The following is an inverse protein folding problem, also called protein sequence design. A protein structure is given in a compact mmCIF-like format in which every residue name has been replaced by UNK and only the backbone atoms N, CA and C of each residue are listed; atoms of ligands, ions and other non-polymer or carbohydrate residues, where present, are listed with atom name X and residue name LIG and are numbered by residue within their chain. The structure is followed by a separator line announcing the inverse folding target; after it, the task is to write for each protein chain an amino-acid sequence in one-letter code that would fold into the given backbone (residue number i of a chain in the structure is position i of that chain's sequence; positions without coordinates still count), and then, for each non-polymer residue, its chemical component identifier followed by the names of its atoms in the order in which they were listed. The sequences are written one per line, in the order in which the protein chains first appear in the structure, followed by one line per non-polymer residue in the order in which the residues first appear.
data_IF_352803652011
#
_entry.id   IF_352803652011
#
_cell.length_a   1.000
_cell.length_b   1.000
_cell.length_c   1.000
_cell.angle_alpha   90.00
_cell.angle_beta   90.00
_cell.angle_gamma   90.00
#
_symmetry.space_group_name_H-M   'P 1'
#
loop_
_entity.id
_entity.type
_entity.pdbx_description
1 polymer ?
#
# COMPACT_ATOMS: atom_id res chain seq x y z
N UNK A 1 -24.65 76.46 -38.40
CA UNK A 1 -23.20 75.37 -38.49
C UNK A 1 -23.21 75.08 -37.52
N UNK A 2 -24.06 73.70 -37.23
CA UNK A 2 -23.09 72.97 -35.54
C UNK A 2 -22.80 72.20 -35.60
N UNK A 3 -21.93 71.70 -35.02
CA UNK A 3 -20.74 70.89 -35.47
C UNK A 3 -21.28 69.52 -34.15
N UNK A 4 -21.60 68.50 -34.67
CA UNK A 4 -22.10 67.51 -33.38
C UNK A 4 -20.42 66.55 -32.68
N UNK A 5 -20.23 66.87 -32.17
CA UNK A 5 -19.17 65.90 -31.47
C UNK A 5 -19.50 65.08 -30.84
N UNK A 6 -19.38 63.85 -31.30
CA UNK A 6 -19.72 62.11 -30.96
C UNK A 6 -18.81 61.71 -30.20
N UNK A 7 -19.00 62.05 -28.88
CA UNK A 7 -18.63 61.23 -27.62
C UNK A 7 -18.65 59.48 -27.56
N UNK A 8 -17.42 58.52 -27.83
CA UNK A 8 -17.34 57.65 -27.94
C UNK A 8 -17.62 57.27 -26.11
N UNK A 9 -18.35 56.27 -25.19
CA UNK A 9 -18.40 55.98 -24.10
C UNK A 9 -17.60 54.30 -24.66
N UNK A 10 -16.45 53.97 -23.73
CA UNK A 10 -15.61 52.80 -24.16
C UNK A 10 -15.80 52.51 -22.95
N UNK A 11 -16.72 51.81 -22.88
CA UNK A 11 -16.98 50.75 -21.54
C UNK A 11 -16.32 49.59 -21.14
N UNK A 12 -14.76 49.76 -20.36
CA UNK A 12 -13.92 48.90 -19.99
C UNK A 12 -14.69 47.43 -19.20
N UNK A 13 -15.13 46.43 -19.58
CA UNK A 13 -15.49 45.44 -18.68
C UNK A 13 -14.35 44.76 -17.81
N UNK A 14 -14.27 44.99 -16.78
CA UNK A 14 -12.75 44.72 -15.98
C UNK A 14 -13.76 42.67 -15.47
N UNK A 15 -13.35 41.58 -16.34
CA UNK A 15 -13.39 40.87 -15.78
C UNK A 15 -12.16 40.31 -14.64
N UNK A 16 -12.96 39.95 -13.80
CA UNK A 16 -12.25 39.60 -12.33
C UNK A 16 -12.17 38.08 -12.57
N UNK A 17 -11.22 37.59 -12.89
CA UNK A 17 -10.70 36.53 -12.95
C UNK A 17 -10.82 36.02 -11.84
N UNK A 18 -11.89 35.48 -11.04
CA UNK A 18 -11.71 35.05 -9.43
C UNK A 18 -10.95 33.81 -9.19
N UNK A 19 -9.78 33.87 -9.10
CA UNK A 19 -8.74 32.45 -8.79
C UNK A 19 -9.76 32.10 -7.91
N UNK A 20 -10.47 30.57 -7.90
CA UNK A 20 -10.86 30.60 -7.03
C UNK A 20 -9.32 29.66 -6.27
N UNK A 21 -8.84 29.83 -5.41
CA UNK A 21 -7.66 28.52 -4.75
C UNK A 21 -8.46 27.78 -3.97
N UNK A 22 -8.85 26.57 -4.24
CA UNK A 22 -9.05 25.38 -3.69
C UNK A 22 -8.17 24.97 -2.28
N UNK A 23 -8.22 25.57 -1.49
CA UNK A 23 -7.89 25.34 -0.08
C UNK A 23 -7.92 23.71 -0.41
N UNK A 24 -7.04 22.84 -0.55
CA UNK A 24 -6.73 21.37 -0.48
C UNK A 24 -6.45 20.91 1.18
N UNK A 25 -7.92 21.22 1.87
CA UNK A 25 -8.04 20.50 3.24
C UNK A 25 -6.66 19.40 3.62
N UNK A 26 -6.00 20.16 4.16
CA UNK A 26 -5.18 19.20 4.86
C UNK A 26 -5.50 18.02 5.52
N UNK A 27 -5.52 16.96 5.26
CA UNK A 27 -5.83 15.84 5.82
C UNK A 27 -4.87 15.01 7.29
N UNK A 28 -4.82 15.35 7.99
CA UNK A 28 -4.42 14.91 9.02
C UNK A 28 -4.60 13.68 9.49
N UNK A 29 -3.73 12.51 9.82
CA UNK A 29 -3.62 11.38 9.99
C UNK A 29 -4.60 11.48 11.40
N UNK A 30 -4.81 10.31 11.55
CA UNK A 30 -5.50 9.52 13.22
C UNK A 30 -4.17 8.56 13.38
N UNK A 31 -3.12 9.39 14.36
CA UNK A 31 -2.36 8.26 14.99
C UNK A 31 -2.61 7.62 16.22
N UNK A 32 -2.57 6.31 16.07
CA UNK A 32 -3.30 5.19 17.30
C UNK A 32 -1.36 4.03 17.25
N UNK A 33 -1.63 3.89 18.21
CA UNK A 33 -0.84 2.56 18.62
C UNK A 33 -1.31 1.46 18.92
N UNK A 34 -0.97 0.18 17.60
CA UNK A 34 -1.78 -1.03 17.61
C UNK A 34 -1.17 -2.05 18.02
N UNK A 35 0.31 -2.05 18.43
CA UNK A 35 0.88 -3.08 19.18
C UNK A 35 2.22 -2.87 20.01
N UNK A 36 2.14 -3.20 21.19
CA UNK A 36 3.20 -2.63 22.10
C UNK A 36 3.78 -4.45 22.36
N UNK A 37 5.17 -4.02 22.13
CA UNK A 37 6.30 -4.80 22.42
C UNK A 37 7.19 -4.42 23.26
N UNK A 38 7.11 -5.07 24.71
CA UNK A 38 8.40 -4.69 25.56
C UNK A 38 8.03 -3.01 25.34
N UNK A 39 9.24 -2.75 25.80
CA UNK A 39 9.19 -1.14 25.29
C UNK A 39 8.99 -0.27 23.73
N UNK A 40 9.13 -1.33 22.48
CA UNK A 40 8.46 -0.81 21.38
C UNK A 40 7.08 -0.70 21.37
N UNK A 41 6.42 0.84 21.07
CA UNK A 41 5.18 0.99 20.48
C UNK A 41 5.33 0.91 18.66
N UNK A 42 4.33 0.39 18.37
CA UNK A 42 3.86 0.25 16.92
C UNK A 42 2.81 0.99 16.60
N UNK A 43 2.59 2.15 15.66
CA UNK A 43 1.93 3.37 15.35
C UNK A 43 1.46 2.68 13.88
N UNK A 44 0.35 3.69 14.17
CA UNK A 44 -0.85 3.44 12.46
C UNK A 44 -0.76 4.80 12.30
N UNK A 45 -0.66 5.66 11.11
CA UNK A 45 -1.32 6.24 10.68
C UNK A 45 -2.35 6.20 9.43
N UNK A 46 -3.82 6.97 9.85
CA UNK A 46 -5.09 6.76 9.53
C UNK A 46 -5.31 7.59 9.00
N UNK A 47 -5.70 7.84 7.19
CA UNK A 47 -5.99 9.08 6.91
C UNK A 47 -7.74 8.28 6.27
N UNK A 48 -8.73 9.26 6.77
CA UNK A 48 -9.86 9.36 5.98
C UNK A 48 -10.02 9.81 5.45
N UNK A 49 -10.84 9.39 4.38
CA UNK A 49 -11.52 10.56 3.27
C UNK A 49 -12.39 11.32 3.40
N UNK A 50 -11.70 12.42 2.71
CA UNK A 50 -12.68 13.88 3.15
C UNK A 50 -14.56 14.06 3.03
N UNK A 51 -14.82 13.97 4.04
CA UNK A 51 -16.62 13.99 4.77
C UNK A 51 -16.97 12.73 5.21
N UNK A 52 -15.22 11.87 5.69
CA UNK A 52 -15.87 10.64 6.37
C UNK A 52 -16.68 11.00 7.47
N UNK A 53 -18.09 10.11 8.03
CA UNK A 53 -18.81 10.16 8.85
C UNK A 53 -19.20 9.30 10.10
N UNK A 54 -19.24 9.53 11.02
CA UNK A 54 -19.57 8.20 11.98
C UNK A 54 -19.90 7.13 11.58
N UNK A 55 -19.89 5.97 11.33
CA UNK A 55 -21.00 4.40 11.23
C UNK A 55 -20.87 4.88 9.67
N UNK A 56 -20.09 4.93 8.65
CA UNK A 56 -19.95 4.68 7.53
C UNK A 56 -18.45 3.74 7.20
N UNK A 57 -18.41 2.93 6.52
CA UNK A 57 -17.62 1.52 6.37
C UNK A 57 -17.00 1.60 5.11
N UNK A 58 -15.43 2.05 5.22
CA UNK A 58 -15.07 2.32 3.52
C UNK A 58 -14.18 0.90 3.50
N UNK A 59 -14.00 0.31 2.44
CA UNK A 59 -12.79 -0.44 1.37
C UNK A 59 -11.35 0.84 2.38
N UNK A 60 -10.54 -0.19 2.76
CA UNK A 60 -9.04 0.20 3.38
C UNK A 60 -8.10 -0.34 2.74
N UNK A 61 -6.91 0.53 2.37
CA UNK A 61 -5.62 0.28 1.92
C UNK A 61 -4.55 0.38 3.01
N UNK A 62 -3.74 -0.79 3.07
CA UNK A 62 -2.63 -0.90 4.57
C UNK A 62 -1.37 -0.94 3.93
N UNK A 63 -0.74 0.06 3.75
CA UNK A 63 1.08 0.39 3.03
C UNK A 63 1.77 0.01 4.31
N UNK A 64 2.72 -1.17 4.03
CA UNK A 64 3.77 -1.17 4.60
C UNK A 64 5.13 -0.85 3.91
N UNK A 65 6.35 -0.13 4.60
CA UNK A 65 7.00 0.71 3.83
C UNK A 65 8.47 -0.59 3.62
N UNK A 66 8.90 -0.42 2.25
CA UNK A 66 10.23 -0.66 1.87
C UNK A 66 11.34 -0.24 2.74
N UNK A 67 12.91 -1.18 2.52
CA UNK A 67 13.67 -0.65 3.39
C UNK A 67 14.58 -2.42 4.22
N UNK A 68 14.63 -3.55 3.23
CA UNK A 68 14.90 -4.47 3.08
C UNK A 68 14.81 -5.20 4.70
N UNK A 69 13.79 -5.03 5.74
CA UNK A 69 13.42 -5.24 6.53
C UNK A 69 14.81 -4.53 7.94
N UNK A 70 15.65 -3.60 7.17
CA UNK A 70 16.60 -3.07 7.98
C UNK A 70 16.34 -1.57 8.37
N UNK A 71 15.41 -0.85 7.82
CA UNK A 71 15.05 0.35 8.05
C UNK A 71 14.05 0.63 7.10
N UNK A 72 13.58 2.01 6.96
CA UNK A 72 12.57 2.40 6.26
C UNK A 72 11.82 3.67 7.01
N UNK A 73 11.40 4.33 6.21
CA UNK A 73 9.61 5.19 6.50
C UNK A 73 8.68 4.94 5.96
N UNK A 74 7.64 5.30 7.63
CA UNK A 74 6.20 4.83 7.36
C UNK A 74 5.64 6.12 6.16
N UNK A 75 6.43 7.67 6.51
CA UNK A 75 6.20 8.39 4.95
C UNK A 75 5.82 7.67 3.88
N UNK A 76 7.20 6.82 3.18
CA UNK A 76 7.09 6.21 1.84
C UNK A 76 6.11 6.24 1.15
N UNK A 77 4.67 5.82 1.80
CA UNK A 77 3.54 5.57 0.65
C UNK A 77 2.66 6.79 1.09
N UNK A 78 2.95 7.80 2.14
CA UNK A 78 2.34 8.93 2.33
C UNK A 78 1.42 9.51 0.61
N UNK A 79 2.09 9.69 -0.12
CA UNK A 79 1.66 10.14 -1.35
C UNK A 79 0.43 9.36 -1.79
N UNK A 80 0.43 8.30 -2.04
CA UNK A 80 -0.55 7.05 -2.15
C UNK A 80 -1.16 6.86 -1.46
N UNK A 81 -1.49 7.02 -0.16
CA UNK A 81 -2.44 7.23 1.31
C UNK A 81 -3.45 8.28 0.85
N UNK A 82 -2.62 9.47 0.44
CA UNK A 82 -3.60 10.81 0.23
C UNK A 82 -4.53 10.34 -1.21
N UNK A 83 -3.95 9.86 -1.90
CA UNK A 83 -4.40 9.44 -3.09
C UNK A 83 -5.82 8.94 -3.18
N UNK A 84 -6.10 7.75 -2.36
CA UNK A 84 -6.75 6.78 -2.09
C UNK A 84 -7.49 7.12 -1.29
N UNK A 85 -7.05 7.97 0.13
CA UNK A 85 -8.10 8.72 0.95
C UNK A 85 -8.93 9.55 0.28
N UNK A 86 -8.41 10.17 -1.08
CA UNK A 86 -9.43 11.00 -1.55
C UNK A 86 -10.25 10.20 -2.79
N UNK A 87 -10.17 8.69 -3.15
CA UNK A 87 -10.96 8.19 -3.91
C UNK A 87 -12.20 7.20 -2.93
N UNK A 88 -12.52 7.55 -1.52
CA UNK A 88 -13.34 7.06 -0.29
C UNK A 88 -12.90 5.80 0.26
N UNK A 89 -11.46 5.72 0.10
CA UNK A 89 -10.72 4.33 1.39
C UNK A 89 -10.27 5.48 1.78
N UNK A 90 -10.37 4.70 3.48
CA UNK A 90 -9.33 4.32 4.55
C UNK A 90 -7.82 4.01 4.33
N UNK A 91 -7.07 5.17 4.27
CA UNK A 91 -5.69 4.55 4.27
C UNK A 91 -4.63 4.27 5.18
N UNK A 92 -3.97 3.44 5.55
CA UNK A 92 -3.53 3.62 6.60
C UNK A 92 -1.89 3.30 6.70
N UNK A 93 -0.64 3.83 6.65
CA UNK A 93 0.99 3.95 7.15
C UNK A 93 1.32 2.96 8.27
N UNK A 94 1.56 1.81 8.28
CA UNK A 94 2.18 1.06 8.80
C UNK A 94 3.36 1.47 9.82
N UNK A 95 3.96 1.33 10.79
CA UNK A 95 4.88 1.02 11.45
C UNK A 95 5.14 -0.31 11.66
N UNK A 96 6.15 -0.71 11.61
CA UNK A 96 7.00 -2.10 12.09
C UNK A 96 8.44 -2.15 12.21
N UNK A 97 8.37 -3.33 13.08
CA UNK A 97 10.01 -3.53 13.72
C UNK A 97 11.26 -4.32 12.54
N UNK A 98 12.05 -2.86 12.12
CA UNK A 98 13.26 -3.48 11.87
C UNK A 98 13.95 -3.57 12.15
N UNK A 99 15.59 -3.84 11.62
CA UNK A 99 16.55 -4.26 12.21
C UNK A 99 17.40 -3.39 13.39
N UNK A 100 17.56 -1.85 12.28
CA UNK A 100 18.84 -0.92 12.58
C UNK A 100 18.05 -0.40 14.00
N UNK A 101 16.83 -0.25 14.43
CA UNK A 101 16.11 0.69 15.54
C UNK A 101 15.65 -0.33 16.49
N UNK A 102 15.08 -1.82 15.88
CA UNK A 102 14.59 -2.80 17.25
C UNK A 102 15.20 -3.62 17.74
N UNK A 103 16.60 -3.88 16.83
CA UNK A 103 17.62 -5.28 16.65
C UNK A 103 16.46 -6.49 16.51
N UNK A 104 15.47 -6.45 15.27
CA UNK A 104 15.05 -7.40 15.23
C UNK A 104 15.41 -8.21 13.73
N UNK A 105 14.72 -9.56 13.29
CA UNK A 105 14.67 -10.24 12.00
C UNK A 105 14.11 -10.10 11.26
N UNK A 106 13.90 -10.02 9.90
CA UNK A 106 12.46 -10.49 9.12
C UNK A 106 11.01 -10.88 9.66
N UNK A 107 11.49 -12.09 10.25
CA UNK A 107 10.42 -12.72 11.11
C UNK A 107 9.07 -12.01 11.54
N UNK A 108 9.74 -10.83 12.68
CA UNK A 108 9.07 -10.45 13.50
C UNK A 108 8.01 -8.90 13.07
N UNK A 109 8.65 -8.47 11.82
CA UNK A 109 8.30 -7.71 10.68
C UNK A 109 7.32 -8.53 10.17
N UNK A 110 7.25 -9.88 9.78
CA UNK A 110 6.01 -10.84 9.62
C UNK A 110 4.89 -10.53 10.92
N UNK A 111 5.39 -11.01 11.64
CA UNK A 111 4.39 -11.07 12.94
C UNK A 111 3.47 -9.60 13.16
N UNK A 112 4.48 -8.44 12.91
CA UNK A 112 3.93 -6.84 13.02
C UNK A 112 2.90 -6.32 11.92
N UNK A 113 3.36 -6.77 10.89
CA UNK A 113 2.26 -6.85 9.18
C UNK A 113 0.75 -7.60 9.65
N UNK A 114 1.03 -8.38 10.34
CA UNK A 114 -0.08 -9.62 10.63
C UNK A 114 -0.93 -8.97 11.94
N UNK A 115 -0.46 -8.44 12.65
CA UNK A 115 -0.90 -7.68 14.13
C UNK A 115 -1.42 -6.86 13.54
N UNK A 116 -1.32 -5.76 12.56
CA UNK A 116 -1.64 -4.71 12.28
C UNK A 116 -2.78 -4.81 11.35
N UNK A 117 -3.09 -5.78 10.32
CA UNK A 117 -4.23 -6.13 9.77
C UNK A 117 -5.28 -6.97 10.43
N UNK A 118 -4.49 -7.57 11.76
CA UNK A 118 -5.81 -8.00 12.81
C UNK A 118 -6.52 -6.85 13.58
N UNK A 119 -5.89 -5.72 13.92
CA UNK A 119 -5.96 -4.93 14.82
C UNK A 119 -7.03 -4.00 14.16
N UNK A 120 -6.59 -4.09 12.49
CA UNK A 120 -8.01 -2.69 12.00
C UNK A 120 -9.14 -4.04 11.92
N UNK A 121 -8.58 -5.16 11.48
CA UNK A 121 -10.16 -5.84 11.52
C UNK A 121 -11.11 -5.96 12.67
N UNK A 122 -10.28 -6.29 13.97
CA UNK A 122 -11.02 -6.08 14.99
C UNK A 122 -11.90 -5.21 15.74
N UNK A 123 -11.30 -3.89 14.83
CA UNK A 123 -11.47 -2.37 15.38
C UNK A 123 -12.64 -1.84 14.30
N UNK A 124 -12.75 -2.70 13.28
CA UNK A 124 -13.29 -2.22 12.10
C UNK A 124 -14.29 -1.08 12.12
N UNK A 125 -15.63 -1.89 13.22
CA UNK A 125 -16.71 -1.01 13.21
C UNK A 125 -15.75 0.69 13.90
N UNK A 126 -15.65 0.66 14.55
CA UNK A 126 -14.75 1.95 15.53
C UNK A 126 -13.97 2.45 14.32
N UNK A 127 -13.22 1.98 13.48
CA UNK A 127 -12.37 2.98 12.70
C UNK A 127 -13.26 3.33 11.25
N UNK A 128 -14.55 2.43 11.08
CA UNK A 128 -15.37 3.14 9.82
C UNK A 128 -14.57 2.17 8.55
N UNK A 129 -14.07 0.72 8.89
CA UNK A 129 -12.92 0.00 8.35
C UNK A 129 -14.23 -1.06 7.50
N UNK A 130 -14.06 -1.13 6.53
CA UNK A 130 -15.41 -2.23 5.76
C UNK A 130 -13.74 -4.21 6.40
N UNK A 131 -14.27 -4.53 6.84
CA UNK A 131 -13.08 -5.85 7.42
C UNK A 131 -13.17 -6.69 5.97
N UNK A 132 -14.55 -6.92 5.19
CA UNK A 132 -13.82 -7.30 3.73
C UNK A 132 -13.60 -6.98 2.66
N UNK A 133 -12.72 -5.72 2.86
CA UNK A 133 -12.78 -5.19 1.82
C UNK A 133 -11.38 -4.15 2.43
N UNK A 134 -10.51 -4.84 2.74
CA UNK A 134 -8.65 -5.39 3.39
C UNK A 134 -7.85 -5.27 2.77
N UNK A 135 -6.94 -3.99 1.72
CA UNK A 135 -5.98 -4.38 0.23
C UNK A 135 -4.24 -4.18 1.41
N UNK A 136 -3.89 -4.95 1.17
CA UNK A 136 -2.30 -4.88 1.76
C UNK A 136 -1.74 -4.55 0.66
N UNK A 137 -0.51 -3.59 1.20
CA UNK A 137 0.03 -2.96 -0.33
C UNK A 137 1.75 -2.58 0.30
N UNK A 138 2.57 -2.27 -0.34
CA UNK A 138 3.92 -2.25 0.04
C UNK A 138 4.63 -2.32 -1.20
N UNK A 139 5.82 -1.83 -0.66
CA UNK A 139 6.98 -1.96 -1.40
C UNK A 139 8.32 -2.83 -1.20
N UNK A 140 9.11 -3.32 -1.90
CA UNK A 140 10.28 -4.22 -1.82
C UNK A 140 9.59 -5.15 -0.42
N UNK A 141 10.91 -5.13 0.46
CA UNK A 141 10.32 -5.42 1.89
C UNK A 141 9.02 -5.34 2.11
N UNK A 142 8.36 -4.38 2.28
CA UNK A 142 6.96 -3.93 2.52
C UNK A 142 5.99 -4.88 1.65
N UNK A 143 6.20 -5.31 0.47
CA UNK A 143 5.50 -5.81 -0.41
C UNK A 143 5.32 -7.75 -0.14
N UNK A 144 6.86 -8.09 0.73
CA UNK A 144 7.16 -9.19 1.24
C UNK A 144 5.92 -9.17 2.03
N UNK A 145 6.63 -8.13 3.07
CA UNK A 145 4.94 -8.12 3.90
C UNK A 145 3.46 -8.65 3.76
N UNK A 146 3.34 -7.31 2.69
CA UNK A 146 1.86 -7.65 2.72
C UNK A 146 1.44 -8.68 1.84
N UNK A 147 2.00 -10.04 1.22
CA UNK A 147 2.20 -10.80 0.47
C UNK A 147 2.07 -11.95 1.52
N UNK A 148 2.86 -11.70 2.45
CA UNK A 148 3.19 -12.86 3.93
C UNK A 148 1.52 -12.82 4.84
N UNK A 149 1.35 -11.40 4.53
CA UNK A 149 -0.27 -11.73 5.69
C UNK A 149 -0.84 -12.71 5.22
N UNK A 150 -1.18 -13.05 3.69
CA UNK A 150 -1.93 -14.10 3.30
C UNK A 150 -1.28 -15.74 3.53
N UNK A 151 0.29 -15.34 2.52
CA UNK A 151 1.23 -16.77 2.43
C UNK A 151 1.39 -17.38 3.47
N UNK A 152 2.30 -16.73 4.57
CA UNK A 152 2.46 -17.40 5.89
C UNK A 152 1.95 -17.37 7.04
N UNK A 153 1.61 -18.75 7.26
CA UNK A 153 0.58 -19.10 8.52
C UNK A 153 1.02 -19.24 9.95
N UNK A 154 2.47 -19.97 9.92
CA UNK A 154 3.00 -20.00 10.96
C UNK A 154 3.38 -18.47 11.70
N UNK A 155 3.99 -17.64 11.23
CA UNK A 155 4.19 -16.26 12.21
C UNK A 155 3.37 -15.60 12.84
N UNK A 156 2.84 -15.94 13.96
CA UNK A 156 2.02 -14.87 14.43
C UNK A 156 2.68 -14.23 15.85
N UNK A 157 2.31 -13.53 16.09
CA UNK A 157 2.82 -12.96 17.57
C UNK A 157 1.94 -13.27 18.68
N UNK A 158 2.04 -13.96 19.75
CA UNK A 158 1.71 -14.84 20.95
C UNK A 158 0.33 -14.10 21.02
N UNK A 159 0.64 -12.46 21.62
CA UNK A 159 -0.44 -11.96 21.94
C UNK A 159 -1.94 -11.88 20.88
N UNK A 160 -1.51 -11.95 19.61
CA UNK A 160 -2.67 -11.65 18.76
C UNK A 160 -3.73 -12.71 18.81
N UNK A 161 -4.82 -12.11 18.77
CA UNK A 161 -6.15 -13.62 18.51
C UNK A 161 -5.85 -13.82 17.20
N UNK A 162 -5.93 -14.88 17.59
CA UNK A 162 -5.53 -15.99 16.06
C UNK A 162 -7.09 -16.25 15.45
N UNK A 163 -8.19 -16.18 15.82
CA UNK A 163 -9.73 -16.37 15.48
C UNK A 163 -9.96 -14.92 14.60
N UNK A 164 -8.87 -13.87 14.20
CA UNK A 164 -9.29 -12.65 13.62
C UNK A 164 -8.38 -12.93 12.69
N UNK A 165 -8.29 -12.94 11.55
CA UNK A 165 -8.05 -13.43 10.02
C UNK A 165 -6.94 -12.19 9.26
N UNK A 166 -5.45 -12.34 9.43
CA UNK A 166 -4.44 -11.13 8.65
C UNK A 166 -4.03 -11.36 7.55
N UNK A 167 -5.44 -12.20 6.76
CA UNK A 167 -5.41 -12.24 5.32
C UNK A 167 -6.20 -11.56 4.94
N UNK A 168 -5.06 -10.19 3.84
CA UNK A 168 -5.69 -9.11 3.26
C UNK A 168 -6.85 -10.10 1.55
N UNK A 169 -7.73 -8.91 1.45
CA UNK A 169 -8.74 -9.24 0.38
C UNK A 169 -8.18 -9.00 -0.94
N UNK A 170 -7.09 -8.14 -0.99
CA UNK A 170 -6.13 -7.89 -2.52
C UNK A 170 -5.18 -7.39 -2.13
N UNK A 171 -4.14 -7.51 -2.94
CA UNK A 171 -2.30 -7.13 -3.15
C UNK A 171 -2.29 -6.46 -4.17
N UNK A 172 -1.67 -5.10 -3.70
CA UNK A 172 -0.91 -3.86 -4.36
C UNK A 172 0.52 -4.45 -4.32
N UNK A 173 1.32 -4.93 -5.07
CA UNK A 173 2.79 -4.88 -4.96
C UNK A 173 3.88 -4.14 -5.86
N UNK A 174 4.63 -3.18 -5.20
CA UNK A 174 5.26 -2.55 -5.47
C UNK A 174 7.35 -3.70 -5.63
N UNK A 175 7.50 -3.91 -6.39
CA UNK A 175 8.99 -4.47 -6.64
C UNK A 175 8.69 -5.56 -5.13
N UNK A 176 7.88 -6.04 -5.33
CA UNK A 176 8.08 -7.06 -3.74
C UNK A 176 9.10 -8.39 -3.62
N UNK A 177 9.76 -8.01 -2.68
CA UNK A 177 10.32 -9.65 -2.23
C UNK A 177 9.61 -10.64 -2.14
N UNK A 178 9.43 -11.54 -3.46
CA UNK A 178 8.70 -12.87 -3.17
C UNK A 178 9.38 -13.82 -2.95
N UNK A 179 10.67 -14.00 -3.49
CA UNK A 179 11.84 -15.01 -3.32
C UNK A 179 12.39 -14.53 -2.10
N UNK A 180 12.55 -15.86 -1.35
CA UNK A 180 14.38 -15.78 -0.05
C UNK A 180 14.73 -17.12 -0.19
N UNK A 181 14.88 -17.92 -1.15
CA UNK A 181 15.25 -18.72 -1.45
C UNK A 181 16.85 -18.46 -1.86
N UNK A 182 17.62 -19.72 -2.58
CA UNK A 182 18.96 -19.68 -2.32
C UNK A 182 19.53 -18.59 -3.20
N UNK A 183 18.84 -18.35 -4.28
CA UNK A 183 19.57 -17.29 -4.92
C UNK A 183 18.41 -15.86 -5.34
N UNK A 184 17.57 -15.88 -4.30
CA UNK A 184 16.10 -15.20 -3.90
C UNK A 184 17.43 -13.59 -2.86
N UNK A 185 16.04 -12.69 -2.56
CA UNK A 185 16.82 -11.40 -1.51
C UNK A 185 16.55 -12.14 -0.25
N UNK A 186 17.74 -11.81 0.52
CA UNK A 186 17.79 -11.84 1.55
C UNK A 186 18.11 -13.40 2.39
N UNK A 187 18.31 -14.63 1.44
CA UNK A 187 18.79 -15.97 1.80
C UNK A 187 19.47 -15.82 3.25
N UNK A 188 20.37 -14.60 2.96
CA UNK A 188 21.80 -14.87 4.36
C UNK A 188 20.87 -14.23 5.79
N UNK A 189 19.96 -14.05 5.94
CA UNK A 189 18.88 -13.75 6.87
C UNK A 189 17.87 -14.52 7.49
N UNK A 190 17.18 -15.46 5.91
CA UNK A 190 16.68 -16.21 6.19
C UNK A 190 16.72 -17.45 6.42
N UNK A 191 17.36 -18.17 5.83
CA UNK A 191 17.92 -19.49 6.26
C UNK A 191 17.22 -20.13 5.06
N UNK A 192 17.60 -21.50 5.51
CA UNK A 192 15.99 -22.64 4.96
C UNK A 192 15.05 -22.49 5.55
N UNK A 193 14.36 -21.24 6.75
CA UNK A 193 12.92 -20.98 7.18
C UNK A 193 12.43 -20.42 5.34
N UNK A 194 12.82 -20.25 4.47
CA UNK A 194 12.49 -19.67 3.36
C UNK A 194 11.40 -20.53 2.46
N UNK A 195 11.33 -21.72 2.73
CA UNK A 195 10.44 -22.50 2.46
C UNK A 195 9.15 -22.37 2.76
N UNK A 196 9.05 -21.77 4.37
CA UNK A 196 7.66 -21.05 4.17
C UNK A 196 7.70 -19.70 4.73
N UNK A 197 8.76 -18.96 4.24
CA UNK A 197 8.62 -17.29 4.52
C UNK A 197 8.47 -16.59 3.44
N UNK A 198 9.26 -17.43 1.96
CA UNK A 198 8.59 -17.11 0.52
C UNK A 198 7.63 -16.58 0.25
N UNK A 199 6.90 -15.91 0.04
CA UNK A 199 5.63 -15.93 -0.61
C UNK A 199 5.07 -17.13 -1.50
N UNK A 200 6.35 -16.83 -2.58
CA UNK A 200 6.45 -17.91 -3.90
C UNK A 200 6.18 -19.10 -3.95
N UNK A 201 6.53 -19.90 -2.59
CA UNK A 201 6.52 -21.08 -2.10
C UNK A 201 5.19 -21.19 -1.64
N UNK A 202 4.55 -20.26 -0.96
CA UNK A 202 3.42 -20.45 -0.53
C UNK A 202 1.66 -20.02 -0.92
N UNK A 203 2.14 -19.73 -2.64
CA UNK A 203 0.89 -19.49 -2.88
C UNK A 203 -0.19 -20.69 -3.04
N UNK A 204 -1.18 -20.65 -2.76
CA UNK A 204 -2.53 -21.84 -2.56
C UNK A 204 -3.89 -21.23 -3.39
N UNK A 205 -4.58 -22.09 -3.00
CA UNK A 205 -6.28 -21.67 -3.48
C UNK A 205 -6.61 -20.36 -2.51
N UNK A 206 -7.35 -19.41 -3.15
CA UNK A 206 -7.82 -18.63 -2.70
C UNK A 206 -6.42 -17.73 -2.25
N UNK A 207 -5.76 -17.33 -2.89
CA UNK A 207 -4.79 -16.30 -3.23
C UNK A 207 -5.56 -15.20 -3.65
N UNK A 208 -5.17 -13.62 -2.82
CA UNK A 208 -5.91 -12.60 -3.17
C UNK A 208 -5.57 -12.05 -4.24
N UNK A 209 -6.62 -11.49 -5.15
CA UNK A 209 -6.60 -11.18 -6.44
C UNK A 209 -5.13 -10.20 -6.11
N UNK A 210 -4.50 -9.98 -6.91
CA UNK A 210 -2.86 -8.90 -6.80
C UNK A 210 -2.70 -8.24 -8.13
N UNK A 211 -2.51 -6.99 -8.10
CA UNK A 211 -1.58 -6.13 -8.51
C UNK A 211 0.07 -6.27 -8.37
N UNK A 212 0.36 -6.35 -9.54
CA UNK A 212 2.13 -6.10 -8.98
C UNK A 212 3.16 -5.37 -10.01
N UNK A 213 3.71 -4.54 -9.83
CA UNK A 213 4.67 -3.82 -10.49
C UNK A 213 5.92 -4.16 -10.58
N UNK A 214 6.95 -4.07 -11.17
CA UNK A 214 8.20 -4.44 -11.73
C UNK A 214 9.05 -3.59 -12.37
N UNK A 215 9.84 -2.71 -12.27
CA UNK A 215 11.09 -2.43 -13.42
C UNK A 215 12.09 -3.85 -14.15
N UNK A 216 12.25 -3.58 -15.33
CA UNK A 216 12.78 -4.74 -16.22
C UNK A 216 14.69 -4.79 -16.09
N UNK A 217 14.54 -3.52 -15.09
CA UNK A 217 16.03 -3.39 -14.86
C UNK A 217 16.27 -3.13 -13.38
N UNK A 218 15.44 -4.00 -12.47
CA UNK A 218 15.67 -4.26 -10.92
C UNK A 218 16.54 -5.43 -10.66
N UNK A 219 17.84 -4.99 -9.93
CA UNK A 219 18.64 -5.40 -9.66
C UNK A 219 18.36 -6.79 -8.45
N UNK A 220 17.67 -6.57 -7.37
CA UNK A 220 17.45 -7.46 -6.52
C UNK A 220 16.17 -8.19 -6.49
N UNK A 221 15.11 -8.08 -7.72
CA UNK A 221 13.98 -9.17 -7.97
C UNK A 221 14.34 -9.16 -9.55
N UNK A 222 14.36 -10.31 -9.81
CA UNK A 222 14.75 -10.72 -11.48
C UNK A 222 13.30 -11.18 -11.76
N UNK A 223 12.60 -10.21 -13.66
CA UNK A 223 11.55 -10.77 -14.02
C UNK A 223 10.53 -11.29 -14.01
N UNK A 224 11.80 -12.84 -14.41
CA UNK A 224 11.84 -14.50 -14.00
C UNK A 224 10.78 -14.71 -13.16
N UNK A 225 11.33 -13.86 -11.65
CA UNK A 225 10.82 -14.39 -10.46
C UNK A 225 9.37 -13.68 -10.12
N UNK A 226 8.94 -12.94 -11.11
CA UNK A 226 7.62 -11.88 -10.68
C UNK A 226 6.58 -12.62 -11.99
N UNK A 227 7.31 -12.98 -13.02
CA UNK A 227 6.47 -13.93 -13.89
C UNK A 227 6.05 -15.37 -13.33
N UNK A 228 7.20 -16.25 -13.00
CA UNK A 228 6.80 -17.27 -11.84
C UNK A 228 5.64 -17.27 -10.82
N UNK A 229 5.62 -15.95 -10.05
CA UNK A 229 4.70 -15.81 -9.24
C UNK A 229 3.51 -15.80 -9.63
N UNK A 230 3.70 -15.09 -10.68
CA UNK A 230 2.06 -14.69 -11.66
C UNK A 230 1.62 -15.78 -12.08
N UNK A 231 2.45 -16.73 -12.76
CA UNK A 231 1.84 -17.97 -13.31
C UNK A 231 1.49 -19.12 -11.72
N UNK A 232 2.13 -18.72 -11.11
CA UNK A 232 1.51 -19.93 -9.88
C UNK A 232 0.50 -19.51 -9.24
N UNK A 233 -0.11 -17.42 -9.45
CA UNK A 233 -1.22 -17.38 -8.50
C UNK A 233 -2.38 -17.60 -9.58
N UNK A 234 -2.09 -17.89 -11.00
CA UNK A 234 -3.12 -17.90 -12.04
C UNK A 234 -3.35 -19.33 -11.98
N UNK A 235 -2.09 -20.20 -11.75
CA UNK A 235 -2.20 -21.45 -11.50
C UNK A 235 -3.43 -22.52 -10.65
N UNK A 236 -4.00 -21.35 -9.36
CA UNK A 236 -4.38 -21.58 -8.02
C UNK A 236 -5.99 -21.11 -8.58
N UNK A 237 -5.64 -20.41 -9.95
CA UNK A 237 -7.27 -19.58 -10.06
C UNK A 237 -7.65 -18.50 -9.87
N UNK A 238 -6.44 -17.97 -9.50
CA UNK A 238 -6.61 -16.33 -8.53
C UNK A 238 -5.75 -15.24 -9.81
N UNK A 239 -6.54 -14.03 -9.73
CA UNK A 239 -5.95 -13.15 -10.47
C UNK A 239 -4.37 -12.65 -10.38
N UNK A 240 -3.71 -12.24 -11.35
CA UNK A 240 -2.77 -11.47 -11.19
C UNK A 240 -1.86 -10.82 -12.03
N UNK A 241 -2.36 -9.23 -12.11
CA UNK A 241 -1.97 -8.22 -13.08
C UNK A 241 -0.73 -8.25 -13.01
N UNK A 242 0.59 -8.36 -13.68
CA UNK A 242 1.70 -7.97 -13.73
C UNK A 242 2.23 -6.90 -14.70
N UNK A 243 2.75 -5.98 -14.16
CA UNK A 243 3.38 -4.40 -14.95
C UNK A 243 4.62 -4.58 -14.74
N UNK A 244 5.09 -4.84 -16.11
CA UNK A 244 6.47 -4.94 -15.84
C UNK A 244 7.28 -2.98 -16.77
N UNK A 245 7.94 -2.77 -15.94
CA UNK A 245 8.17 -1.15 -16.81
C UNK A 245 9.49 -1.25 -17.19
N UNK A 246 9.84 -0.83 -18.53
CA UNK A 246 11.33 -1.34 -19.09
C UNK A 246 12.08 -0.07 -18.67
N UNK A 247 13.08 -0.35 -18.56
CA UNK A 247 14.46 0.07 -17.98
C UNK A 247 14.43 0.73 -16.86
N UNK A 248 13.53 0.14 -15.86
CA UNK A 248 13.15 1.06 -14.47
C UNK A 248 13.96 0.28 -13.20
N UNK A 249 15.14 0.79 -12.76
CA UNK A 249 15.17 -0.15 -11.37
C UNK A 249 14.30 -0.34 -9.87
N UNK A 250 14.85 -0.80 -9.02
CA UNK A 250 14.30 -1.33 -7.66
C UNK A 250 13.82 0.17 -7.61
N UNK A 251 12.55 0.59 -7.10
CA UNK A 251 12.39 1.40 -6.11
C UNK A 251 11.48 2.56 -7.17
N UNK A 252 11.16 2.75 -8.22
CA UNK A 252 11.28 3.41 -9.63
C UNK A 252 10.30 3.80 -9.04
N UNK A 253 8.72 2.98 -8.95
CA UNK A 253 7.64 3.44 -8.59
C UNK A 253 7.26 5.27 -7.48
N UNK A 254 8.77 5.23 -6.96
CA UNK A 254 8.89 6.47 -5.47
C UNK A 254 8.84 8.25 -6.30
N UNK A 255 8.83 7.95 -7.35
CA UNK A 255 9.33 9.12 -8.10
C UNK A 255 8.29 9.27 -9.61
N UNK A 256 8.06 10.35 -10.04
CA UNK A 256 7.63 10.86 -11.41
C UNK A 256 8.34 10.16 -12.66
N UNK A 257 7.77 10.25 -13.83
CA UNK A 257 6.48 9.77 -14.07
C UNK A 257 5.59 8.67 -13.00
N UNK A 258 6.10 7.56 -12.46
CA UNK A 258 6.22 5.75 -12.40
C UNK A 258 5.32 6.58 -11.05
N UNK A 259 5.29 7.19 -10.42
CA UNK A 259 4.03 7.27 -9.23
C UNK A 259 2.86 7.38 -9.73
N UNK A 260 2.90 7.92 -10.56
CA UNK A 260 1.42 8.57 -11.06
C UNK A 260 1.26 7.42 -11.69
N UNK A 261 1.60 6.89 -13.28
CA UNK A 261 1.84 5.42 -13.80
C UNK A 261 1.00 4.80 -12.99
N UNK A 262 1.62 4.11 -11.72
CA UNK A 262 1.43 2.70 -10.88
C UNK A 262 0.13 3.34 -10.12
N UNK A 263 0.20 4.53 -9.51
CA UNK A 263 -1.34 5.21 -9.26
C UNK A 263 -2.60 4.42 -9.98
N UNK A 264 -2.44 5.19 -11.16
CA UNK A 264 -3.28 5.08 -12.45
C UNK A 264 -3.82 3.97 -12.52
N UNK A 265 -2.87 2.77 -12.65
CA UNK A 265 -2.85 1.48 -12.62
C UNK A 265 -3.54 1.01 -11.50
N UNK A 266 -3.38 1.18 -10.14
CA UNK A 266 -3.90 0.44 -8.96
C UNK A 266 -5.09 1.53 -8.92
N UNK A 267 -5.64 2.43 -9.55
CA UNK A 267 -6.99 2.80 -9.20
C UNK A 267 -8.05 1.99 -9.61
N UNK A 268 -7.33 1.56 -11.63
CA UNK A 268 -8.07 0.88 -12.60
C UNK A 268 -8.56 -0.80 -11.64
N UNK A 269 -7.60 -1.17 -11.17
CA UNK A 269 -7.53 -2.71 -10.62
C UNK A 269 -8.67 -2.31 -9.40
N UNK A 270 -8.68 -1.70 -8.56
CA UNK A 270 -9.23 -0.85 -7.78
C UNK A 270 -10.93 -0.94 -7.94
N UNK A 271 -11.27 0.04 -9.11
CA UNK A 271 -12.39 -0.03 -9.71
C UNK A 271 -13.06 -1.79 -10.22
N UNK A 272 -11.95 -2.17 -11.06
CA UNK A 272 -12.52 -3.41 -11.26
C UNK A 272 -12.79 -4.40 -10.00
N UNK A 273 -12.59 -4.61 -8.80
CA UNK A 273 -12.80 -5.14 -7.25
C UNK A 273 -13.99 -4.46 -6.85
N UNK A 274 -14.63 -3.08 -7.64
CA UNK A 274 -15.76 -2.65 -6.80
C UNK A 274 -15.23 -1.77 -5.43
N UNK A 275 -13.80 -1.75 -5.20
CA UNK A 275 -13.11 -0.64 -4.12
C UNK A 275 -13.75 0.83 -4.13
N UNK A 276 -13.39 1.23 -5.35
CA UNK A 276 -13.54 2.46 -5.59
C UNK A 276 -14.30 2.64 -6.69
N UNK A 277 -14.71 3.81 -6.65
CA UNK A 277 -15.76 4.18 -8.36
C UNK A 277 -14.95 5.11 -8.83
#
# INVERSE_FOLDING_TARGET
MINLRKVFFLTMMLACCSNAVFCQAVISPLEITYKQVDTVQLGLKIFYPPGHKKGEHHPTMVFFFGGGWNGGSVSQFEPHALHFAAKKMITVLVDYRVKTKHNTSPFECVKDAKSAIRYLRQHSGALGIDANRIVASGGSAGGHLAAACFTNESLNESTDNLAISAKPNALVLFNPVIDNGKDGYGFERIGEAYVTFSPIHNVKKGFPPTIFFLGTNDKLIPVSTAQNFKQKIEGVGSRCDLFLFDNQPHGFFNKEPFLSETIAKTDSFLISLTYVK
#
